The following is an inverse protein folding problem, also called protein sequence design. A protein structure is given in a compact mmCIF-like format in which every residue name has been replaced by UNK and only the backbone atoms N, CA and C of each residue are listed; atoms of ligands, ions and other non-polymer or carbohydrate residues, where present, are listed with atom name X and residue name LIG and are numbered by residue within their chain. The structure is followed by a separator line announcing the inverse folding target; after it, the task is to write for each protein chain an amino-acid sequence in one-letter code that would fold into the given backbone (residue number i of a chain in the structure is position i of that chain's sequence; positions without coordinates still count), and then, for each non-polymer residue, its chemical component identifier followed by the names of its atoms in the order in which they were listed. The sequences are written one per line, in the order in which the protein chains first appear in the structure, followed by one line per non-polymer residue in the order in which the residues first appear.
data_IF_071831484580
#
_entry.id   IF_071831484580
#
_cell.length_a   1.000
_cell.length_b   1.000
_cell.length_c   1.000
_cell.angle_alpha   90.00
_cell.angle_beta   90.00
_cell.angle_gamma   90.00
#
_symmetry.space_group_name_H-M   'P 1'
#
loop_
_entity.id
_entity.type
_entity.pdbx_description
1 polymer ?
#
# COMPACT_ATOMS: atom_id res chain seq x y z
N UNK A 1 17.89 -14.20 -13.32
CA UNK A 1 16.10 -14.33 -12.22
C UNK A 1 15.12 -13.51 -13.30
N UNK A 2 15.02 -12.72 -13.95
CA UNK A 2 14.30 -11.99 -14.64
C UNK A 2 14.10 -13.18 -15.68
N UNK A 3 14.96 -13.56 -16.47
CA UNK A 3 14.30 -14.69 -17.52
C UNK A 3 13.99 -15.91 -16.76
N UNK A 4 14.16 -16.58 -16.10
CA UNK A 4 13.72 -17.53 -15.69
C UNK A 4 12.32 -17.35 -14.80
N UNK A 5 11.84 -16.20 -14.02
CA UNK A 5 10.81 -15.94 -13.88
C UNK A 5 9.60 -15.95 -14.74
N UNK A 6 10.20 -15.11 -16.24
CA UNK A 6 9.14 -15.18 -17.29
C UNK A 6 9.32 -16.80 -17.92
N UNK A 7 10.17 -17.21 -18.09
CA UNK A 7 9.95 -18.66 -18.48
C UNK A 7 8.89 -19.46 -17.10
N UNK A 8 8.90 -18.98 -16.23
CA UNK A 8 7.81 -19.61 -15.08
C UNK A 8 6.78 -18.82 -15.30
N UNK A 9 6.28 -17.92 -16.20
CA UNK A 9 4.75 -17.40 -16.80
C UNK A 9 4.42 -15.86 -15.64
N UNK A 10 5.61 -15.23 -15.20
CA UNK A 10 5.75 -14.13 -14.81
C UNK A 10 5.40 -13.07 -15.62
N UNK A 11 4.36 -11.98 -15.47
CA UNK A 11 4.03 -11.18 -16.55
C UNK A 11 4.03 -9.77 -15.46
N UNK A 12 3.75 -9.81 -14.65
CA UNK A 12 3.34 -8.33 -13.67
C UNK A 12 4.34 -8.44 -13.21
N UNK A 13 5.27 -6.96 -12.83
CA UNK A 13 6.19 -6.33 -12.72
C UNK A 13 5.86 -5.13 -11.98
N UNK A 14 6.35 -4.84 -10.53
CA UNK A 14 6.57 -3.52 -9.95
C UNK A 14 8.67 -3.34 -9.47
N UNK A 15 8.33 -2.07 -9.95
CA UNK A 15 9.29 -1.48 -9.56
C UNK A 15 9.66 -0.68 -8.74
N UNK A 16 10.60 -0.74 -7.35
CA UNK A 16 10.32 0.56 -6.39
C UNK A 16 11.66 0.70 -5.00
N UNK A 17 11.33 0.95 -4.70
CA UNK A 17 12.72 0.88 -3.85
C UNK A 17 12.76 2.28 -2.52
N UNK A 18 13.91 2.63 -2.27
CA UNK A 18 13.81 4.20 -1.34
C UNK A 18 13.26 5.08 -2.95
N UNK A 19 14.16 5.16 -3.78
CA UNK A 19 13.51 6.07 -4.96
C UNK A 19 14.34 5.40 -6.34
N UNK A 20 13.57 4.45 -7.00
CA UNK A 20 14.35 4.00 -8.18
C UNK A 20 15.06 4.19 -9.22
N UNK A 21 14.96 5.71 -9.71
CA UNK A 21 15.45 6.20 -10.46
C UNK A 21 16.12 7.09 -10.06
N UNK A 22 17.31 6.61 -8.75
CA UNK A 22 18.12 7.01 -8.09
C UNK A 22 19.38 6.58 -8.45
N UNK A 23 18.69 5.12 -8.73
CA UNK A 23 19.89 4.08 -9.04
C UNK A 23 20.36 4.11 -10.84
N UNK A 24 21.64 4.05 -10.99
CA UNK A 24 22.42 4.55 -11.57
C UNK A 24 22.14 3.61 -12.80
N UNK A 25 21.63 2.45 -12.75
CA UNK A 25 21.17 0.99 -13.72
C UNK A 25 19.93 0.48 -14.11
N UNK A 26 19.32 1.76 -13.42
CA UNK A 26 17.99 1.73 -13.33
C UNK A 26 17.53 1.77 -15.08
N UNK A 27 17.79 1.92 -16.05
CA UNK A 27 17.36 2.02 -17.19
C UNK A 27 17.84 1.19 -17.94
N UNK A 28 18.88 0.47 -17.59
CA UNK A 28 19.52 -0.65 -18.25
C UNK A 28 18.71 -1.71 -17.95
N UNK A 29 18.40 -1.64 -16.67
CA UNK A 29 17.51 -3.03 -15.98
C UNK A 29 15.58 -2.75 -16.72
N UNK A 30 15.83 -1.27 -16.93
CA UNK A 30 14.07 -1.28 -16.95
C UNK A 30 14.15 -1.37 -18.45
N UNK A 31 14.68 -1.29 -19.24
CA UNK A 31 14.40 -1.30 -20.91
C UNK A 31 14.83 -2.53 -20.95
N UNK A 32 15.85 -3.48 -20.42
CA UNK A 32 15.59 -5.04 -20.63
C UNK A 32 14.45 -5.40 -20.71
N UNK A 33 13.76 -4.71 -19.23
CA UNK A 33 12.79 -6.08 -18.73
C UNK A 33 11.56 -5.67 -19.51
N UNK A 34 11.55 -4.36 -20.15
CA UNK A 34 10.48 -4.00 -21.02
C UNK A 34 10.53 -4.54 -22.42
N UNK A 35 11.64 -4.84 -22.91
CA UNK A 35 12.14 -5.46 -24.28
C UNK A 35 11.54 -7.52 -23.86
N UNK A 36 11.88 -7.48 -22.49
CA UNK A 36 11.00 -8.88 -22.17
C UNK A 36 9.75 -8.77 -22.06
N UNK A 37 9.01 -8.18 -22.66
CA UNK A 37 7.63 -8.20 -22.76
C UNK A 37 6.73 -7.91 -20.86
N UNK A 38 7.75 -7.66 -20.14
CA UNK A 38 6.56 -7.71 -18.46
C UNK A 38 5.71 -6.02 -18.74
N UNK A 39 4.53 -6.59 -18.00
CA UNK A 39 4.16 -5.27 -17.84
C UNK A 39 4.29 -4.52 -16.39
N UNK A 40 5.05 -3.27 -16.63
CA UNK A 40 5.81 -2.97 -15.47
C UNK A 40 4.90 -1.85 -15.61
N UNK A 41 4.92 -1.68 -13.66
CA UNK A 41 4.50 -0.59 -12.93
C UNK A 41 5.83 -0.05 -12.18
N UNK A 42 5.21 1.21 -11.38
CA UNK A 42 6.58 1.84 -11.31
C UNK A 42 6.31 2.75 -9.63
N UNK A 43 6.60 2.54 -8.78
CA UNK A 43 6.47 3.41 -7.33
C UNK A 43 7.96 4.67 -7.04
N UNK A 44 7.29 5.58 -7.53
CA UNK A 44 8.52 6.70 -7.27
C UNK A 44 7.85 7.86 -6.41
N UNK A 45 8.83 8.66 -5.65
CA UNK A 45 8.65 10.30 -5.23
C UNK A 45 8.00 11.22 -6.27
N UNK A 46 8.71 10.92 -7.71
CA UNK A 46 7.77 11.82 -8.63
C UNK A 46 9.31 12.39 -8.94
N UNK A 47 10.18 13.15 -7.92
CA UNK A 47 11.15 14.37 -7.79
C UNK A 47 12.06 14.03 -8.92
N UNK A 48 12.60 13.00 -9.37
CA UNK A 48 13.22 12.96 -10.44
C UNK A 48 12.94 12.74 -11.85
N UNK A 49 11.56 12.53 -12.03
CA UNK A 49 10.75 12.68 -13.51
C UNK A 49 11.01 14.41 -14.37
N UNK A 50 11.71 14.29 -15.22
CA UNK A 50 12.08 15.69 -15.90
C UNK A 50 11.51 15.14 -17.63
N UNK A 51 11.82 15.91 -18.19
CA UNK A 51 11.70 15.47 -19.99
C UNK A 51 12.13 14.11 -20.39
N UNK A 52 13.77 14.33 -20.00
CA UNK A 52 14.34 12.84 -20.56
C UNK A 52 13.42 11.79 -19.95
N UNK A 53 13.12 11.85 -18.67
CA UNK A 53 12.11 10.17 -18.16
C UNK A 53 11.31 10.26 -18.81
N UNK A 54 10.20 11.82 -18.73
CA UNK A 54 9.06 11.21 -19.76
C UNK A 54 9.75 10.56 -20.99
N UNK A 55 10.36 11.15 -22.29
CA UNK A 55 10.55 11.08 -23.63
C UNK A 55 11.23 9.32 -23.68
N UNK A 56 11.65 8.40 -22.54
CA UNK A 56 12.03 7.26 -22.39
C UNK A 56 10.78 6.35 -22.18
N UNK A 57 9.95 6.93 -20.76
CA UNK A 57 9.06 6.47 -20.64
C UNK A 57 7.96 6.38 -22.15
N UNK A 58 7.81 6.89 -23.07
CA UNK A 58 7.17 7.34 -23.93
C UNK A 58 7.40 6.12 -24.83
N UNK A 59 8.99 5.62 -24.89
CA UNK A 59 9.76 4.59 -25.34
C UNK A 59 9.57 3.45 -25.07
N UNK A 60 9.33 2.93 -24.09
CA UNK A 60 8.69 2.29 -23.03
C UNK A 60 7.79 2.35 -22.06
N UNK A 61 6.53 2.02 -22.61
CA UNK A 61 5.54 2.57 -21.71
C UNK A 61 5.28 1.70 -20.47
N UNK A 62 5.32 2.20 -19.49
CA UNK A 62 5.27 1.63 -18.33
C UNK A 62 3.67 1.22 -18.15
N UNK A 63 2.90 0.38 -17.62
CA UNK A 63 1.27 0.09 -17.69
C UNK A 63 0.90 1.27 -16.65
N UNK A 64 1.53 1.85 -15.42
CA UNK A 64 1.64 2.67 -14.47
C UNK A 64 2.71 3.38 -13.76
N UNK A 65 2.61 4.61 -13.63
CA UNK A 65 3.38 5.30 -12.54
C UNK A 65 3.10 5.61 -11.49
N UNK A 66 3.40 5.03 -10.11
CA UNK A 66 2.46 5.35 -8.84
C UNK A 66 3.29 6.43 -8.11
N UNK A 67 2.81 7.55 -8.27
CA UNK A 67 3.82 8.81 -7.69
C UNK A 67 2.95 9.24 -6.31
N UNK A 68 3.88 9.23 -4.86
CA UNK A 68 3.65 9.76 -4.14
C UNK A 68 3.27 11.39 -3.63
N UNK A 69 2.00 11.55 -3.18
CA UNK A 69 1.47 13.21 -2.78
C UNK A 69 1.22 12.99 -1.47
N UNK A 70 2.00 14.02 -1.03
CA UNK A 70 2.10 14.21 0.48
C UNK A 70 1.86 15.31 0.83
N UNK A 71 1.46 16.18 -0.80
CA UNK A 71 0.65 17.74 -0.02
C UNK A 71 1.03 18.32 -1.29
N UNK A 72 0.15 19.49 -1.51
CA UNK A 72 0.12 20.11 -2.46
C UNK A 72 0.73 21.82 -2.57
N UNK A 73 1.59 21.98 -1.57
CA UNK A 73 2.13 23.00 -0.81
C UNK A 73 3.90 22.75 -1.20
N UNK A 74 4.84 23.44 -1.35
CA UNK A 74 6.65 23.24 -0.93
C UNK A 74 6.65 23.03 1.00
N UNK A 75 5.41 23.69 1.56
CA UNK A 75 5.77 23.55 3.38
C UNK A 75 5.33 22.08 3.73
N UNK A 76 4.08 21.15 2.97
CA UNK A 76 4.38 20.03 3.34
C UNK A 76 5.20 19.28 3.20
N UNK A 77 5.86 19.25 1.80
CA UNK A 77 6.89 18.57 1.43
C UNK A 77 8.29 18.72 2.53
N UNK A 78 8.52 19.88 2.94
CA UNK A 78 9.75 20.61 3.36
C UNK A 78 8.85 19.61 4.90
N UNK A 79 8.47 19.98 5.44
CA UNK A 79 8.25 19.17 6.95
C UNK A 79 7.72 17.42 6.90
N UNK A 80 7.50 17.09 5.76
CA UNK A 80 7.62 15.35 6.00
C UNK A 80 8.75 14.93 5.24
N UNK A 81 9.58 15.72 4.53
CA UNK A 81 10.48 14.73 3.69
C UNK A 81 12.09 15.56 3.98
N UNK A 82 12.14 16.30 4.67
CA UNK A 82 13.21 17.66 5.22
C UNK A 82 13.96 18.82 3.95
N UNK A 83 13.00 18.26 2.05
CA UNK A 83 13.73 18.99 1.21
C UNK A 83 12.74 19.83 0.59
N UNK A 84 13.33 20.72 0.15
CA UNK A 84 12.46 22.05 0.10
C UNK A 84 12.34 21.99 -2.33
N UNK A 85 11.44 22.56 -2.31
CA UNK A 85 10.98 22.93 -3.85
C UNK A 85 11.09 21.48 -4.26
N UNK A 86 10.26 20.52 -3.96
CA UNK A 86 9.75 19.02 -3.68
C UNK A 86 8.61 18.83 -4.73
N UNK A 87 7.37 19.61 -4.46
CA UNK A 87 5.90 20.19 -4.86
C UNK A 87 6.34 20.19 -6.29
N UNK A 88 6.58 21.28 -6.91
CA UNK A 88 6.69 21.95 -8.08
C UNK A 88 7.23 20.73 -8.41
N UNK A 89 8.48 19.98 -8.36
CA UNK A 89 8.71 19.08 -9.61
C UNK A 89 8.42 17.51 -9.61
N UNK A 90 7.58 17.38 -8.41
CA UNK A 90 6.15 16.66 -8.20
C UNK A 90 4.88 16.69 -9.27
N UNK A 91 4.60 18.28 -9.19
CA UNK A 91 3.78 18.44 -9.70
C UNK A 91 3.90 18.90 -11.73
N UNK A 92 4.72 18.81 -11.43
CA UNK A 92 5.66 19.01 -13.13
C UNK A 92 5.39 17.01 -13.99
N UNK A 93 6.41 16.44 -13.11
CA UNK A 93 6.15 15.07 -13.26
C UNK A 93 4.93 14.52 -13.43
N UNK A 94 4.05 14.89 -12.69
CA UNK A 94 2.84 14.31 -12.92
C UNK A 94 2.12 14.84 -14.13
N UNK A 95 1.96 15.98 -14.06
CA UNK A 95 1.66 16.99 -15.58
C UNK A 95 2.24 16.26 -16.41
N UNK A 96 3.58 16.37 -16.77
CA UNK A 96 3.90 15.89 -17.95
C UNK A 96 3.88 14.04 -18.57
N UNK A 97 3.31 13.11 -17.15
CA UNK A 97 3.12 11.95 -17.88
C UNK A 97 2.31 11.82 -18.01
N UNK A 98 1.16 12.30 -17.12
CA UNK A 98 -0.37 12.79 -18.32
C UNK A 98 -0.25 13.24 -19.48
N UNK A 99 -0.02 14.31 -20.24
CA UNK A 99 0.20 14.92 -20.90
C UNK A 99 0.55 13.89 -22.08
N UNK A 100 1.50 12.64 -21.55
CA UNK A 100 2.16 11.96 -22.39
C UNK A 100 1.18 10.19 -22.49
N UNK A 101 0.28 10.48 -22.07
CA UNK A 101 -0.78 9.62 -22.32
C UNK A 101 -0.08 8.23 -21.43
N UNK A 102 0.78 8.58 -20.18
CA UNK A 102 0.98 7.45 -19.43
C UNK A 102 0.03 7.46 -18.50
N UNK A 103 0.00 6.03 -17.68
CA UNK A 103 -1.19 5.94 -16.37
C UNK A 103 -0.62 6.77 -15.50
N UNK A 104 -1.31 7.63 -14.48
CA UNK A 104 -0.51 7.88 -13.42
C UNK A 104 -1.61 7.81 -12.26
N UNK A 105 -1.53 6.80 -11.28
CA UNK A 105 -1.76 7.36 -9.78
C UNK A 105 -1.46 7.85 -9.03
N UNK A 106 -1.76 8.69 -8.14
CA UNK A 106 -1.56 9.25 -6.98
C UNK A 106 -1.65 8.49 -5.43
N UNK A 107 -0.80 8.09 -4.80
CA UNK A 107 -0.49 7.37 -3.50
C UNK A 107 -0.53 8.13 -1.94
N UNK A 108 -1.25 8.80 -1.45
CA UNK A 108 -1.09 9.28 -0.47
C UNK A 108 -0.94 8.25 1.15
N UNK A 109 -0.18 8.48 1.71
CA UNK A 109 0.23 7.83 3.49
C UNK A 109 -0.13 9.41 3.79
N UNK A 110 -1.29 9.23 5.08
CA UNK A 110 -1.95 10.58 5.73
C UNK A 110 -1.21 10.23 6.96
N UNK A 111 -1.04 10.98 7.85
CA UNK A 111 0.28 11.46 9.18
C UNK A 111 0.00 12.19 9.87
N UNK A 112 -0.19 12.41 10.72
CA UNK A 112 -0.50 14.13 12.13
C UNK A 112 0.21 14.97 11.20
N UNK A 113 1.37 14.88 10.47
CA UNK A 113 1.82 15.84 9.99
C UNK A 113 1.59 16.58 8.30
N UNK A 114 0.89 15.91 7.39
CA UNK A 114 0.58 16.33 6.64
C UNK A 114 -1.54 15.79 6.46
N UNK A 115 -1.80 15.85 7.36
CA UNK A 115 -3.75 15.37 7.90
C UNK A 115 -4.06 16.66 7.20
N UNK A 116 -3.79 17.97 7.55
CA UNK A 116 -4.12 19.51 6.67
C UNK A 116 -4.18 19.59 5.30
N UNK A 117 -3.40 18.33 5.00
CA UNK A 117 -3.69 18.75 3.29
C UNK A 117 -4.41 17.41 2.28
N UNK A 118 -5.41 16.87 3.09
CA UNK A 118 -6.43 15.91 2.74
C UNK A 118 -6.87 16.69 1.76
N UNK A 119 -7.67 17.31 2.16
CA UNK A 119 -8.77 18.14 0.94
C UNK A 119 -7.90 18.69 0.29
N UNK A 120 -6.85 19.23 0.15
CA UNK A 120 -6.64 19.78 -1.61
C UNK A 120 -5.96 18.51 -2.09
N UNK A 121 -4.83 17.95 -1.77
CA UNK A 121 -4.53 16.61 -2.06
C UNK A 121 -5.56 15.94 -3.17
N UNK A 122 -6.93 15.63 -2.23
CA UNK A 122 -7.87 15.44 -3.09
C UNK A 122 -8.20 16.15 -4.06
N UNK A 123 -8.75 17.77 -4.13
CA UNK A 123 -8.96 18.30 -5.03
C UNK A 123 -8.18 18.53 -6.38
N UNK A 124 -6.83 18.45 -5.88
CA UNK A 124 -5.63 18.57 -7.36
C UNK A 124 -5.82 16.93 -7.34
N UNK A 125 -6.06 15.79 -7.06
CA UNK A 125 -6.19 14.18 -8.15
C UNK A 125 -7.61 14.63 -8.62
N UNK A 126 -9.08 15.41 -8.36
CA UNK A 126 -9.66 15.49 -9.32
C UNK A 126 -9.84 16.40 -10.37
N UNK A 127 -9.03 17.27 -10.22
CA UNK A 127 -9.03 18.56 -10.87
C UNK A 127 -7.89 17.99 -12.64
N UNK A 128 -7.09 17.10 -12.23
CA UNK A 128 -6.22 16.27 -12.94
C UNK A 128 -7.20 14.28 -13.49
N UNK A 129 -8.16 14.30 -13.17
CA UNK A 129 -9.20 13.34 -13.40
C UNK A 129 -8.18 12.22 -12.66
N UNK A 130 -7.29 12.03 -11.45
CA UNK A 130 -6.34 10.82 -10.98
C UNK A 130 -7.21 10.15 -10.16
N UNK A 131 -6.57 8.70 -9.88
CA UNK A 131 -6.90 7.96 -8.82
C UNK A 131 -5.87 8.84 -7.28
N UNK A 132 -6.55 8.83 -6.57
CA UNK A 132 -5.86 9.27 -5.19
C UNK A 132 -6.04 8.18 -4.39
N UNK A 133 -4.89 7.27 -3.75
CA UNK A 133 -5.44 6.32 -2.93
C UNK A 133 -4.83 7.05 -1.61
N UNK A 134 -5.81 7.17 -0.44
CA UNK A 134 -5.14 7.52 0.71
C UNK A 134 -5.07 6.50 1.76
N UNK A 135 -3.88 6.40 2.19
CA UNK A 135 -3.63 5.53 3.57
C UNK A 135 -3.18 5.79 4.94
N UNK A 136 -3.86 5.46 5.61
CA UNK A 136 -4.20 6.02 6.95
C UNK A 136 -3.39 5.40 7.75
N UNK A 137 -2.92 3.84 7.84
CA UNK A 137 -2.32 3.12 8.02
C UNK A 137 -1.18 3.14 7.85
N UNK A 138 -0.05 3.39 8.75
CA UNK A 138 1.67 3.22 8.36
C UNK A 138 2.03 2.18 9.40
N UNK A 139 2.59 1.24 8.31
CA UNK A 139 3.28 0.19 8.71
C UNK A 139 4.73 0.65 9.73
N UNK A 140 4.70 -0.15 10.76
CA UNK A 140 5.87 0.04 11.45
C UNK A 140 7.32 -0.72 10.94
N UNK A 141 8.44 -0.02 10.49
CA UNK A 141 9.33 -0.11 9.58
C UNK A 141 10.13 -1.40 10.32
N UNK A 142 9.50 -2.88 10.49
CA UNK A 142 10.01 -4.08 10.99
C UNK A 142 11.37 -4.20 9.89
N UNK A 143 11.08 -4.23 8.72
CA UNK A 143 12.14 -5.00 7.79
C UNK A 143 13.11 -3.83 8.35
N UNK A 144 13.63 -2.70 8.78
CA UNK A 144 14.76 -2.09 8.94
C UNK A 144 15.39 -2.28 10.25
N UNK A 145 14.59 -2.10 11.26
CA UNK A 145 14.75 -2.11 13.14
C UNK A 145 13.69 -2.85 13.31
N UNK A 146 14.09 -4.12 14.30
CA UNK A 146 13.42 -5.08 15.04
C UNK A 146 12.93 -4.50 16.38
N UNK A 147 13.61 -3.19 16.86
CA UNK A 147 12.93 -2.32 17.85
C UNK A 147 11.81 -1.81 17.78
N UNK A 148 11.33 -1.43 16.28
CA UNK A 148 10.24 -0.52 16.21
C UNK A 148 9.05 -1.70 15.93
N UNK A 149 9.28 -2.67 16.21
CA UNK A 149 7.91 -3.44 16.42
C UNK A 149 6.83 -2.62 16.70
N UNK A 150 5.32 -2.56 16.40
CA UNK A 150 4.39 -1.71 16.61
C UNK A 150 4.70 -0.55 17.13
N UNK A 151 5.94 0.26 16.27
CA UNK A 151 6.46 1.67 16.74
C UNK A 151 6.50 2.10 15.30
N UNK A 152 6.14 3.58 15.49
CA UNK A 152 6.01 4.54 14.48
C UNK A 152 5.23 5.70 14.97
N UNK A 153 5.87 6.95 14.20
CA UNK A 153 5.29 8.09 14.50
C UNK A 153 3.64 8.23 13.59
N UNK A 154 2.52 7.56 13.80
CA UNK A 154 1.28 7.61 13.01
C UNK A 154 0.27 8.29 13.94
N UNK A 155 -1.14 8.16 12.86
CA UNK A 155 -2.42 8.41 13.70
C UNK A 155 -2.25 7.14 15.03
N UNK A 156 -3.38 7.46 15.81
CA UNK A 156 -3.57 7.07 16.82
C UNK A 156 -5.10 6.20 16.37
N UNK A 157 -5.33 4.90 16.61
CA UNK A 157 -6.53 4.23 15.92
C UNK A 157 -7.37 4.97 15.67
N UNK A 158 -8.05 5.56 16.43
CA UNK A 158 -9.48 6.61 16.02
C UNK A 158 -9.06 7.86 15.31
N UNK A 159 -8.06 8.06 15.51
CA UNK A 159 -7.49 9.09 13.91
C UNK A 159 -7.38 8.41 12.77
N UNK A 160 -6.96 7.21 12.64
CA UNK A 160 -6.69 6.24 11.64
C UNK A 160 -7.68 6.12 11.20
N UNK A 161 -9.09 5.28 12.11
CA UNK A 161 -10.21 5.42 11.34
C UNK A 161 -11.31 6.27 10.62
N UNK A 162 -10.82 7.51 11.52
CA UNK A 162 -11.76 8.90 11.16
C UNK A 162 -11.55 9.73 10.15
N UNK A 163 -10.05 9.28 9.78
CA UNK A 163 -9.63 9.77 8.11
C UNK A 163 -9.70 8.99 7.36
N UNK A 164 -9.70 8.04 7.61
CA UNK A 164 -9.95 6.95 6.35
C UNK A 164 -11.27 6.73 6.00
N UNK A 165 -12.51 6.95 6.69
CA UNK A 165 -13.82 7.49 6.70
C UNK A 165 -14.34 9.04 6.04
N UNK A 166 -13.36 9.48 6.36
CA UNK A 166 -13.16 11.17 5.94
C UNK A 166 -13.01 11.16 4.15
N UNK A 167 -11.98 10.47 4.65
CA UNK A 167 -11.21 10.55 3.13
C UNK A 167 -12.20 10.09 1.95
N UNK A 168 -12.94 8.84 2.06
CA UNK A 168 -13.42 7.93 1.55
C UNK A 168 -15.12 8.90 1.09
N UNK A 169 -15.64 9.34 2.47
CA UNK A 169 -16.33 10.50 2.33
C UNK A 169 -16.48 12.01 1.10
N UNK A 170 -15.06 12.13 1.23
CA UNK A 170 -14.70 13.61 0.57
C UNK A 170 -14.25 13.25 -1.14
N UNK A 171 -13.74 11.89 -1.17
CA UNK A 171 -13.61 11.27 -2.77
C UNK A 171 -14.65 10.81 -3.29
N UNK A 172 -15.69 10.10 -2.46
CA UNK A 172 -16.79 9.07 -3.15
C UNK A 172 -18.37 9.67 -3.19
N UNK A 173 -18.54 10.93 -2.16
CA UNK A 173 -19.65 11.66 -1.92
C UNK A 173 -19.88 10.88 -1.23
N UNK A 174 -21.42 11.25 -0.43
CA UNK A 174 -22.33 10.84 0.77
C UNK A 174 -23.27 9.33 0.60
N UNK A 175 -23.22 9.48 -0.77
CA UNK A 175 -24.07 7.93 -1.42
C UNK A 175 -23.47 7.00 -1.17
N UNK A 176 -22.38 7.16 -1.86
CA UNK A 176 -21.35 5.82 -2.15
C UNK A 176 -20.36 5.36 -0.40
N UNK A 177 -20.49 6.79 0.18
CA UNK A 177 -20.40 6.83 1.41
C UNK A 177 -21.17 6.04 3.02
N UNK A 178 -21.88 6.34 2.52
CA UNK A 178 -23.76 5.65 3.52
C UNK A 178 -23.33 4.01 2.51
N UNK A 179 -23.48 3.80 1.51
CA UNK A 179 -23.34 2.09 1.24
C UNK A 179 -21.94 1.26 1.89
N UNK A 180 -20.96 2.49 1.71
CA UNK A 180 -19.39 1.81 2.70
C UNK A 180 -19.63 1.75 3.97
N UNK A 181 -20.36 2.53 4.77
CA UNK A 181 -20.51 2.59 6.06
C UNK A 181 -21.71 1.18 6.29
N UNK A 182 -22.73 0.90 5.47
CA UNK A 182 -23.81 0.17 5.75
C UNK A 182 -23.45 -0.91 5.39
N UNK A 183 -22.36 -1.59 4.46
CA UNK A 183 -21.63 -2.72 4.89
C UNK A 183 -20.59 -3.17 5.46
N UNK A 184 -20.02 -2.03 6.13
CA UNK A 184 -19.24 -2.48 7.68
C UNK A 184 -20.27 -2.61 8.68
N UNK A 185 -21.14 -2.22 8.97
CA UNK A 185 -22.51 -2.41 9.89
C UNK A 185 -22.72 -3.22 9.57
N UNK A 186 -23.38 -4.32 8.42
CA UNK A 186 -23.66 -5.40 8.29
C UNK A 186 -22.79 -6.65 8.43
N UNK A 187 -20.89 -5.88 8.19
CA UNK A 187 -19.92 -7.39 7.96
C UNK A 187 -19.93 -7.72 6.40
N UNK A 188 -20.57 -6.71 5.75
CA UNK A 188 -20.70 -7.54 4.47
C UNK A 188 -18.95 -6.78 3.11
N UNK A 189 -18.32 -6.70 3.83
CA UNK A 189 -17.39 -5.67 2.81
C UNK A 189 -16.70 -6.62 2.74
N UNK A 190 -16.10 -7.59 1.47
CA UNK A 190 -15.16 -8.08 0.80
C UNK A 190 -14.03 -7.51 0.71
N UNK A 191 -12.54 -7.53 1.03
CA UNK A 191 -11.49 -7.01 1.07
C UNK A 191 -11.27 -6.29 -0.41
N UNK A 192 -11.24 -5.40 -0.67
CA UNK A 192 -10.46 -5.12 -2.07
C UNK A 192 -9.22 -6.22 -2.84
N UNK A 193 -9.39 -6.75 -4.02
CA UNK A 193 -8.38 -7.22 -4.39
C UNK A 193 -8.28 -8.66 -3.85
N UNK A 194 -9.28 -9.03 -2.68
CA UNK A 194 -9.52 -10.82 -2.89
C UNK A 194 -10.69 -11.08 -3.72
N UNK A 195 -10.58 -12.03 -4.45
CA UNK A 195 -11.48 -13.07 -5.43
C UNK A 195 -12.70 -13.36 -3.89
N UNK A 196 -13.61 -13.25 -4.61
CA UNK A 196 -15.03 -13.04 -3.90
C UNK A 196 -14.58 -14.65 -3.15
N UNK A 197 -14.13 -16.04 -3.59
CA UNK A 197 -13.59 -16.87 -3.40
C UNK A 197 -12.52 -17.06 -1.90
N UNK A 198 -11.96 -16.15 -2.10
CA UNK A 198 -10.92 -16.04 -1.33
C UNK A 198 -11.30 -15.75 0.70
N UNK A 199 -12.65 -16.30 0.83
CA UNK A 199 -12.99 -16.36 2.24
C UNK A 199 -11.51 -17.12 3.19
N UNK A 200 -11.04 -16.34 4.37
CA UNK A 200 -9.87 -16.99 4.82
C UNK A 200 -10.46 -18.43 5.29
N UNK A 201 -9.15 -19.09 4.95
CA UNK A 201 -9.65 -20.74 4.57
C UNK A 201 -9.77 -21.00 6.40
N UNK A 202 -10.97 -22.06 7.14
CA UNK A 202 -11.37 -22.40 8.64
C UNK A 202 -10.07 -22.87 9.24
N UNK A 203 -8.79 -22.72 7.94
CA UNK A 203 -7.80 -23.81 9.31
C UNK A 203 -6.69 -22.64 9.40
N UNK A 204 -7.27 -21.36 9.38
CA UNK A 204 -5.96 -20.25 9.56
C UNK A 204 -5.41 -19.51 8.49
N UNK A 205 -5.03 -20.23 7.31
CA UNK A 205 -4.39 -20.01 6.28
C UNK A 205 -4.37 -18.69 6.15
N UNK A 206 -3.58 -18.01 5.51
CA UNK A 206 -3.88 -16.74 4.76
C UNK A 206 -3.98 -16.79 3.31
N UNK A 207 -4.99 -16.06 2.93
CA UNK A 207 -5.98 -15.67 1.38
C UNK A 207 -5.20 -15.21 0.30
N UNK A 208 -3.75 -14.42 0.94
CA UNK A 208 -3.28 -13.22 -0.13
C UNK A 208 -2.34 -13.99 -0.86
N UNK A 209 -2.36 -13.76 -1.87
CA UNK A 209 -1.13 -13.55 -2.52
C UNK A 209 -0.14 -14.34 -2.77
N UNK A 210 0.52 -13.45 -1.63
CA UNK A 210 1.90 -13.24 -1.25
C UNK A 210 2.62 -15.05 -0.88
N UNK A 211 3.66 -15.23 -1.02
CA UNK A 211 4.89 -16.40 -1.61
C UNK A 211 3.61 -17.44 -2.36
N UNK A 212 2.84 -17.09 -2.71
CA UNK A 212 1.74 -18.25 -3.19
C UNK A 212 1.79 -17.74 -5.47
N UNK A 213 1.57 -16.90 -5.51
CA UNK A 213 1.46 -15.78 -6.77
C UNK A 213 2.16 -14.90 -7.02
N UNK A 214 2.45 -14.57 -6.17
CA UNK A 214 3.82 -13.16 -6.07
C UNK A 214 4.85 -13.45 -5.11
N UNK A 215 6.22 -13.01 -5.11
CA UNK A 215 7.04 -12.58 -4.33
C UNK A 215 7.36 -10.98 -4.46
N UNK A 216 8.49 -10.98 -3.47
CA UNK A 216 9.28 -9.73 -3.71
C UNK A 216 10.81 -9.96 -3.67
N UNK A 217 11.46 -9.31 -4.35
CA UNK A 217 13.18 -9.51 -4.66
C UNK A 217 13.18 -8.16 -3.61
N UNK A 218 14.08 -8.14 -2.90
CA UNK A 218 14.94 -6.87 -1.35
C UNK A 218 16.33 -6.54 -2.60
N UNK A 219 16.81 -5.26 -2.16
CA UNK A 219 18.11 -5.00 -2.73
C UNK A 219 18.85 -5.58 -2.38
N UNK A 220 19.21 -6.70 -1.24
CA UNK A 220 20.25 -7.43 -1.08
C UNK A 220 20.16 -8.81 -1.24
N UNK A 221 19.29 -9.02 -2.38
CA UNK A 221 18.88 -10.11 -2.86
C UNK A 221 18.17 -11.47 -2.39
N UNK A 222 17.70 -11.21 -1.88
CA UNK A 222 16.23 -12.03 -0.67
C UNK A 222 15.29 -11.97 -1.42
N UNK A 223 14.19 -13.44 -1.68
CA UNK A 223 13.25 -13.37 -1.99
C UNK A 223 12.50 -13.65 -0.84
N UNK A 224 11.31 -12.74 -0.77
CA UNK A 224 10.30 -12.53 0.18
C UNK A 224 9.12 -12.53 -0.07
N UNK A 225 8.01 -12.80 0.48
CA UNK A 225 6.52 -13.48 0.06
C UNK A 225 6.23 -11.87 -0.59
N UNK A 226 6.35 -10.86 0.28
CA UNK A 226 5.89 -9.63 0.33
C UNK A 226 6.64 -8.51 0.30
N UNK A 227 7.00 -7.25 -0.50
CA UNK A 227 7.94 -6.04 0.25
C UNK A 227 7.20 -5.67 1.71
N UNK A 228 6.42 -6.07 2.76
CA UNK A 228 6.03 -5.68 4.37
C UNK A 228 6.83 -6.66 4.67
N UNK A 229 7.41 -8.20 4.47
CA UNK A 229 7.16 -9.46 5.28
C UNK A 229 8.48 -9.26 5.22
N UNK A 230 9.46 -9.51 6.10
CA UNK A 230 11.04 -10.00 5.92
C UNK A 230 11.40 -11.47 6.18
N UNK A 231 10.31 -11.94 7.04
CA UNK A 231 10.74 -13.58 6.84
C UNK A 231 8.82 -14.15 6.62
N UNK A 232 9.03 -15.35 5.53
CA UNK A 232 10.21 -16.31 5.26
C UNK A 232 10.97 -15.56 4.49
N UNK A 233 12.45 -15.54 4.11
CA UNK A 233 13.16 -15.01 3.42
C UNK A 233 14.20 -16.20 2.70
N UNK A 234 14.30 -16.34 1.10
CA UNK A 234 15.40 -17.26 0.83
C UNK A 234 16.28 -16.62 0.18
N UNK A 235 17.33 -16.89 -0.29
CA UNK A 235 18.68 -15.68 -0.48
C UNK A 235 18.85 -16.77 -2.12
N UNK A 236 18.99 -15.89 -2.74
CA UNK A 236 19.03 -15.66 -4.07
C UNK A 236 20.20 -15.85 -4.66
N UNK A 237 21.36 -15.96 -4.01
CA UNK A 237 22.75 -15.54 -4.64
C UNK A 237 23.37 -17.10 -4.67
N UNK A 238 22.96 -18.30 -4.25
CA UNK A 238 23.19 -19.27 -4.37
C UNK A 238 22.35 -20.45 -5.37
N UNK A 239 21.10 -19.49 -5.56
CA UNK A 239 19.65 -20.44 -6.06
C UNK A 239 19.72 -19.61 -7.30
N UNK A 240 19.04 -20.98 -8.12
CA UNK A 240 17.82 -20.31 -9.50
C UNK A 240 16.60 -19.60 -9.08
N UNK A 241 16.42 -19.01 -9.53
CA UNK A 241 14.35 -19.11 -9.10
C UNK A 241 14.02 -19.37 -8.89
N UNK A 242 13.46 -20.47 -10.16
CA UNK A 242 12.84 -21.97 -9.83
C UNK A 242 13.04 -22.65 -8.08
N UNK A 243 13.90 -22.71 -7.99
CA UNK A 243 14.74 -23.33 -6.69
C UNK A 243 14.26 -22.17 -5.15
N UNK A 244 14.28 -21.26 -5.79
CA UNK A 244 13.70 -19.78 -4.58
C UNK A 244 12.51 -20.24 -4.39
N UNK A 245 11.63 -19.79 -5.80
CA UNK A 245 10.05 -19.77 -5.71
C UNK A 245 10.08 -21.38 -5.09
N UNK A 246 9.65 -22.33 -5.55
CA UNK A 246 9.43 -23.34 -4.59
C UNK A 246 9.53 -23.66 -3.42
N UNK A 247 10.91 -22.61 -2.76
CA UNK A 247 11.45 -22.84 -1.51
C UNK A 247 10.30 -21.81 -0.42
N UNK A 248 10.36 -20.62 -1.52
CA UNK A 248 9.31 -19.33 -0.64
C UNK A 248 7.76 -19.83 -0.75
N UNK A 249 7.73 -20.75 -1.87
CA UNK A 249 6.04 -21.57 -1.90
C UNK A 249 5.86 -22.13 -0.80
N UNK A 250 6.72 -23.03 -0.55
CA UNK A 250 6.60 -24.17 0.26
C UNK A 250 6.39 -23.17 2.29
N UNK A 251 7.37 -22.82 1.98
CA UNK A 251 7.02 -21.82 3.41
C UNK A 251 5.69 -20.58 3.70
N UNK A 252 5.42 -19.79 2.36
CA UNK A 252 4.12 -19.13 2.41
C UNK A 252 3.22 -19.54 2.48
N UNK A 253 2.84 -20.69 1.89
CA UNK A 253 1.67 -21.93 2.37
C UNK A 253 1.81 -21.72 3.70
N UNK A 254 2.76 -21.96 4.40
CA UNK A 254 2.24 -22.37 6.02
C UNK A 254 2.42 -21.37 6.72
N UNK A 255 2.29 -20.14 6.28
CA UNK A 255 1.89 -18.67 6.73
C UNK A 255 0.12 -18.96 7.21
N UNK A 256 0.23 -18.32 8.72
CA UNK A 256 -1.28 -18.37 9.41
C UNK A 256 -1.53 -17.63 10.36
N UNK A 257 -2.71 -16.81 10.20
CA UNK A 257 -3.17 -15.74 11.42
C UNK A 257 -3.47 -16.03 12.20
N UNK A 258 -3.50 -15.57 13.80
CA UNK A 258 -4.16 -15.71 14.90
C UNK A 258 -5.74 -16.60 14.68
N UNK A 259 -5.55 -17.86 15.55
CA UNK A 259 -6.98 -18.50 15.61
C UNK A 259 -7.97 -17.66 16.25
N UNK A 260 -7.31 -16.68 16.77
CA UNK A 260 -8.90 -15.47 17.34
C UNK A 260 -9.16 -14.78 16.01
N UNK A 261 -8.16 -14.35 15.48
CA UNK A 261 -8.52 -13.28 14.33
C UNK A 261 -9.35 -13.87 13.48
N UNK A 262 -9.05 -15.37 12.97
CA UNK A 262 -9.97 -16.15 11.91
C UNK A 262 -11.27 -16.37 12.74
N UNK A 263 -11.68 -16.15 13.78
CA UNK A 263 -12.94 -16.97 14.86
C UNK A 263 -13.43 -14.73 15.27
N UNK A 264 -12.41 -14.32 14.73
CA UNK A 264 -13.24 -12.87 15.51
C UNK A 264 -14.53 -12.24 14.56
N UNK A 265 -15.65 -11.77 15.55
CA UNK A 265 -16.66 -11.33 14.70
C UNK A 265 -16.59 -9.78 13.55
N UNK A 266 -15.60 -9.26 13.56
CA UNK A 266 -14.82 -8.20 13.03
C UNK A 266 -13.88 -8.09 11.53
N UNK A 267 -13.95 -10.07 11.25
CA UNK A 267 -12.99 -10.63 10.44
C UNK A 267 -13.42 -10.12 8.98
N UNK A 268 -15.04 -9.95 8.59
CA UNK A 268 -15.17 -9.27 7.65
C UNK A 268 -15.30 -8.37 7.08
N UNK A 269 -15.10 -6.99 8.21
CA UNK A 269 -14.47 -5.64 7.78
C UNK A 269 -13.39 -5.90 8.62
N UNK A 270 -12.07 -6.25 9.00
CA UNK A 270 -10.98 -6.31 9.24
C UNK A 270 -10.12 -6.61 8.22
N UNK A 271 -9.24 -6.08 7.31
CA UNK A 271 -8.79 -6.19 6.71
C UNK A 271 -6.82 -6.95 6.78
N UNK A 272 -7.27 -6.93 8.00
CA UNK A 272 -5.66 -7.11 8.70
C UNK A 272 -4.61 -8.51 7.56
N UNK A 273 -3.86 -8.51 7.68
CA UNK A 273 -3.01 -9.52 7.12
C UNK A 273 -1.48 -10.12 8.16
N UNK A 274 -1.04 -10.79 7.45
CA UNK A 274 0.36 -11.52 7.93
C UNK A 274 1.19 -10.44 8.11
N UNK A 275 1.67 -9.59 7.03
CA UNK A 275 2.33 -8.26 7.01
C UNK A 275 2.21 -7.84 8.44
N UNK A 276 0.94 -7.24 8.55
CA UNK A 276 0.20 -6.15 9.29
C UNK A 276 0.66 -7.09 10.86
N UNK A 277 -0.03 -7.93 11.23
CA UNK A 277 0.32 -8.77 12.47
C UNK A 277 1.70 -9.22 12.40
N UNK A 278 2.99 -9.08 11.50
CA UNK A 278 4.60 -9.30 11.88
C UNK A 278 4.81 -7.87 12.15
N UNK A 279 4.26 -6.86 11.42
CA UNK A 279 4.71 -5.56 11.92
C UNK A 279 4.45 -5.00 13.26
N UNK A 280 3.31 -5.17 13.83
CA UNK A 280 2.87 -4.86 14.79
C UNK A 280 3.44 -5.58 16.31
N UNK A 281 3.81 -7.15 15.82
CA UNK A 281 3.65 -7.98 17.31
C UNK A 281 4.85 -9.03 17.04
N UNK A 282 5.47 -8.76 15.57
CA UNK A 282 7.20 -9.48 15.58
C UNK A 282 6.20 -11.15 14.89
N UNK A 283 5.30 -11.22 15.14
CA UNK A 283 4.88 -12.26 14.49
C UNK A 283 3.26 -12.70 13.15
N UNK A 284 3.27 -13.45 12.21
CA UNK A 284 2.00 -13.75 11.47
C UNK A 284 0.94 -13.97 12.60
N UNK A 285 0.87 -15.39 13.70
CA UNK A 285 -0.16 -15.00 14.57
C UNK A 285 -0.71 -14.11 15.68
N UNK A 286 0.14 -13.12 15.82
CA UNK A 286 -0.34 -11.71 16.65
C UNK A 286 -1.17 -11.63 16.39
N UNK A 287 -1.86 -10.70 17.59
CA UNK A 287 -2.73 -9.94 17.22
C UNK A 287 -2.67 -8.46 17.61
N UNK A 288 -2.46 -7.76 16.32
CA UNK A 288 -2.66 -6.27 16.03
C UNK A 288 -3.51 -5.57 17.33
N UNK A 289 -3.37 -5.09 18.39
CA UNK A 289 -4.43 -4.39 18.72
C UNK A 289 -4.51 -2.94 18.41
N UNK A 290 -3.39 -2.32 17.58
CA UNK A 290 -3.81 -1.04 17.22
C UNK A 290 -4.89 -1.30 16.16
N UNK A 291 -4.95 -2.40 14.79
CA UNK A 291 -5.69 -2.61 14.33
C UNK A 291 -6.88 -3.13 14.79
N UNK A 292 -7.24 -3.87 15.64
CA UNK A 292 -8.54 -4.20 16.43
C UNK A 292 -9.15 -2.73 16.82
N UNK A 293 -8.27 -1.63 17.72
CA UNK A 293 -9.09 -0.11 18.13
C UNK A 293 -9.44 0.37 16.84
N UNK A 294 -8.75 0.53 15.58
CA UNK A 294 -8.92 0.75 14.67
C UNK A 294 -10.26 0.50 13.59
N UNK A 295 -10.37 -1.07 13.80
CA UNK A 295 -11.79 -1.69 13.09
C UNK A 295 -12.98 -1.11 14.22
N UNK A 296 -12.69 -0.89 15.13
CA UNK A 296 -13.89 -1.09 16.20
C UNK A 296 -14.83 0.41 16.14
N UNK A 297 -13.62 1.62 15.90
CA UNK A 297 -13.48 2.88 15.24
C UNK A 297 -14.65 2.91 14.07
N UNK A 298 -13.67 2.43 13.43
CA UNK A 298 -14.19 1.99 12.09
C UNK A 298 -16.08 2.21 11.91
N UNK A 299 -16.53 0.74 13.40
CA UNK A 299 -17.38 0.31 13.06
C UNK A 299 -18.24 0.88 13.72
N UNK A 300 -17.65 1.97 15.04
CA UNK A 300 -18.89 2.66 15.19
C UNK A 300 -19.09 4.15 14.45
N UNK A 301 -18.19 4.44 13.93
CA UNK A 301 -18.78 5.57 12.44
C UNK A 301 -19.69 4.98 11.70
N UNK A 302 -19.46 3.47 11.57
CA UNK A 302 -20.65 3.05 10.46
C UNK A 302 -21.96 3.51 11.53
N UNK A 303 -22.28 3.24 12.85
CA UNK A 303 -23.60 2.67 13.67
C UNK A 303 -23.92 3.88 13.47
N UNK A 304 -23.06 5.32 13.63
CA UNK A 304 -23.51 6.61 13.63
C UNK A 304 -24.17 6.87 12.75
N UNK A 305 -23.63 6.05 11.17
CA UNK A 305 -24.01 6.89 9.86
C UNK A 305 -25.65 5.98 10.10
N UNK A 306 -25.93 4.91 10.43
CA UNK A 306 -26.77 4.03 10.24
C UNK A 306 -28.12 4.76 10.98
N UNK A 307 -27.75 5.28 12.19
CA UNK A 307 -28.65 6.03 13.16
C UNK A 307 -28.73 7.47 12.31
N UNK A 308 -28.41 7.89 11.35
CA UNK A 308 -28.68 9.24 10.59
C UNK A 308 -27.96 10.25 11.35
N UNK A 309 -26.86 9.63 12.52
CA UNK A 309 -25.52 10.77 13.05
C UNK A 309 -25.27 11.98 12.02
N UNK A 310 -24.85 13.32 12.49
CA UNK A 310 -24.02 13.91 11.43
C UNK A 310 -22.47 13.28 11.67
N UNK A 311 -21.59 13.33 10.68
CA UNK A 311 -20.06 12.80 10.75
C UNK A 311 -19.53 13.82 11.68
N UNK A 312 -18.76 12.95 12.45
CA UNK A 312 -17.86 14.01 13.39
C UNK A 312 -17.42 15.15 12.47
N UNK A 313 -16.78 16.03 13.96
CA UNK A 313 -16.28 17.36 13.21
C UNK A 313 -14.72 16.94 13.49
N UNK A 314 -14.21 15.63 14.58
CA UNK A 314 -12.95 15.39 15.10
C UNK A 314 -13.01 13.81 15.26
N UNK A 315 -11.72 13.51 15.58
CA UNK A 315 -11.66 12.29 15.98
C UNK A 315 -12.20 11.71 17.30
N UNK A 316 -12.69 10.74 17.90
CA UNK A 316 -12.92 10.34 19.31
C UNK A 316 -11.38 10.18 20.09
N UNK A 317 -11.37 10.76 21.06
CA UNK A 317 -10.14 10.63 22.09
C UNK A 317 -10.42 9.59 22.83
N UNK A 318 -9.99 8.74 21.94
CA UNK A 318 -9.87 7.35 22.48
C UNK A 318 -9.39 6.68 23.44
N UNK A 319 -9.78 6.33 24.97
CA UNK A 319 -9.22 5.95 26.09
C UNK A 319 -8.06 4.96 25.54
N UNK A 320 -7.20 5.15 25.57
CA UNK A 320 -6.11 3.82 25.46
C UNK A 320 -5.69 3.30 26.81
#
# INVERSE_FOLDING_TARGET
IAEEAKEAGMLYLLITGGEPLLWSDFWTLYERLSEMGFLISINTNGSLIDEQVVERFKQYPPVRVNISLYGVEEDSYEKLCGVKNVFSRVDYAITKLVEAGIEVKLNGTLTPDNVKDLESCIAYANEKDLIYEVNTYMFPPLRRVESMIGKNERFTPAEAAYYRAKSYRLQYGSERYHKYMQAINEGSISPPGLDEKCVDPKDGKICCRAGKASFWITWDGFMTPCGMMPNPAVDLKDKNFSLAWKELTYQGRRLSLSGICNRCSNRSVCHMCAAMAMAETGKTEGIPSYLCHMIEEIRWLAKMEMAGEPFPSKPRIGNI
#
